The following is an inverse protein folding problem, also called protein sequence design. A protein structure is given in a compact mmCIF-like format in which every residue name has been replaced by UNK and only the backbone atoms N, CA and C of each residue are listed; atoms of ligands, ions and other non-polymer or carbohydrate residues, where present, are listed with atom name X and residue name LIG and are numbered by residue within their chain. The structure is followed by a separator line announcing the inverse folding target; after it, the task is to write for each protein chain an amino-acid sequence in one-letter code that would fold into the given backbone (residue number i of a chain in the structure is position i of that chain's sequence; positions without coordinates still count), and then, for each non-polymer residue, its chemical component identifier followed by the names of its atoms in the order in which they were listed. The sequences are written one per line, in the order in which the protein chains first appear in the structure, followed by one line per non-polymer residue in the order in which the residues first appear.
data_IF_257581972387
#
_entry.id   IF_257581972387
#
_cell.length_a   1.000
_cell.length_b   1.000
_cell.length_c   1.000
_cell.angle_alpha   90.00
_cell.angle_beta   90.00
_cell.angle_gamma   90.00
#
_symmetry.space_group_name_H-M   'P 1'
#
loop_
_entity.id
_entity.type
_entity.pdbx_description
1 polymer ?
#
# COMPACT_ATOMS: atom_id res chain seq x y z
N UNK A 1 12.39 -3.57 4.80
CA UNK A 1 11.65 -5.26 5.02
C UNK A 1 10.11 -5.10 5.60
N UNK A 2 9.72 -5.70 4.45
CA UNK A 2 8.47 -6.26 4.59
C UNK A 2 7.53 -6.45 5.84
N UNK A 3 6.28 -6.14 6.62
CA UNK A 3 5.85 -7.11 7.55
C UNK A 3 5.96 -8.09 7.71
N UNK A 4 6.30 -9.36 8.26
CA UNK A 4 5.85 -10.72 8.28
C UNK A 4 4.56 -11.02 8.10
N UNK A 5 3.90 -10.12 9.03
CA UNK A 5 2.28 -10.26 9.21
C UNK A 5 1.58 -10.25 7.93
N UNK A 6 2.11 -10.04 7.27
CA UNK A 6 0.96 -9.87 5.75
C UNK A 6 2.20 -10.78 5.03
N UNK A 7 2.24 -12.62 4.84
CA UNK A 7 2.91 -13.30 3.83
C UNK A 7 1.97 -13.18 2.43
N UNK A 8 2.70 -11.76 1.94
CA UNK A 8 2.74 -11.66 0.84
C UNK A 8 3.77 -11.87 0.03
N UNK A 9 4.37 -11.95 -1.27
CA UNK A 9 5.22 -12.28 -1.93
C UNK A 9 5.80 -11.10 -2.24
N UNK A 10 7.04 -10.83 -2.99
CA UNK A 10 8.05 -9.50 -3.33
C UNK A 10 6.87 -9.63 -4.47
N UNK A 11 6.79 -8.35 -5.13
CA UNK A 11 6.18 -8.07 -6.15
C UNK A 11 7.06 -7.55 -6.76
N UNK A 12 7.10 -7.99 -8.65
CA UNK A 12 7.62 -7.30 -9.37
C UNK A 12 6.63 -6.31 -10.28
N UNK A 13 7.41 -5.56 -10.81
CA UNK A 13 6.42 -4.75 -11.88
C UNK A 13 5.17 -5.12 -12.96
N UNK A 14 5.15 -6.35 -13.03
CA UNK A 14 4.35 -7.22 -13.92
C UNK A 14 3.16 -7.50 -12.66
N UNK A 15 3.59 -8.03 -11.97
CA UNK A 15 2.67 -9.20 -10.72
C UNK A 15 2.24 -7.20 -10.15
N UNK A 16 2.77 -6.35 -9.68
CA UNK A 16 2.31 -5.05 -9.37
C UNK A 16 1.27 -4.54 -9.97
N UNK A 17 1.67 -4.31 -11.21
CA UNK A 17 0.24 -3.66 -12.26
C UNK A 17 -0.61 -4.68 -12.42
N UNK A 18 -0.91 -6.00 -12.28
CA UNK A 18 -1.60 -6.87 -12.49
C UNK A 18 -2.78 -6.27 -11.16
N UNK A 19 -1.78 -6.35 -9.94
CA UNK A 19 -2.29 -6.27 -8.73
C UNK A 19 -3.18 -4.70 -8.45
N UNK A 20 -2.83 -3.67 -9.52
CA UNK A 20 -3.21 -2.73 -9.23
C UNK A 20 -4.76 -3.02 -9.98
N UNK A 21 -4.50 -3.11 -11.30
CA UNK A 21 -5.26 -3.40 -11.93
C UNK A 21 -6.97 -4.27 -11.43
N UNK A 22 -6.32 -5.19 -10.53
CA UNK A 22 -7.50 -5.86 -10.01
C UNK A 22 -8.06 -4.97 -8.72
N UNK A 23 -7.58 -3.55 -7.69
CA UNK A 23 -7.82 -3.61 -7.23
C UNK A 23 -8.26 -2.12 -7.46
N UNK A 24 -7.81 -1.28 -8.29
CA UNK A 24 -8.17 -0.13 -8.70
C UNK A 24 -9.52 -0.52 -8.97
N UNK A 25 -10.54 -0.68 -9.17
CA UNK A 25 -12.09 -0.69 -9.10
C UNK A 25 -12.80 -0.57 -7.88
N UNK A 26 -12.29 -1.29 -6.70
CA UNK A 26 -12.42 -1.33 -5.62
C UNK A 26 -12.15 -0.07 -4.78
N UNK A 27 -10.78 0.32 -4.73
CA UNK A 27 -10.88 1.64 -4.13
C UNK A 27 -10.98 3.05 -4.99
N UNK A 28 -11.04 3.01 -6.05
CA UNK A 28 -10.96 4.49 -6.90
C UNK A 28 -12.08 4.61 -7.79
N UNK A 29 -12.76 3.48 -8.63
CA UNK A 29 -13.94 3.82 -9.05
C UNK A 29 -15.28 3.45 -8.71
N UNK A 30 -16.09 4.11 -8.87
CA UNK A 30 -17.74 4.07 -7.99
C UNK A 30 -18.33 5.64 -7.86
N UNK A 31 -19.30 5.87 -7.64
CA UNK A 31 -19.87 6.73 -7.24
C UNK A 31 -20.14 6.75 -5.65
N UNK A 32 -19.55 8.06 -4.97
CA UNK A 32 -19.14 8.11 -4.06
C UNK A 32 -17.66 7.95 -3.51
N UNK A 33 -16.89 7.24 -4.09
CA UNK A 33 -15.34 7.08 -3.96
C UNK A 33 -14.63 8.44 -3.96
N UNK A 34 -13.98 8.27 -2.74
CA UNK A 34 -12.84 9.34 -2.34
C UNK A 34 -11.45 8.44 -2.11
N UNK A 35 -10.78 9.40 -2.86
CA UNK A 35 -9.18 9.09 -2.81
C UNK A 35 -8.42 9.95 -2.31
N UNK A 36 -7.67 10.24 -1.50
CA UNK A 36 -6.53 10.98 -0.18
C UNK A 36 -5.43 10.31 0.53
N UNK A 37 -4.74 10.27 -0.45
CA UNK A 37 -3.13 10.27 0.15
C UNK A 37 -2.30 11.01 0.42
N UNK A 38 -1.75 11.61 1.71
CA UNK A 38 -1.03 12.43 1.85
C UNK A 38 0.25 12.31 2.70
N UNK A 39 1.75 12.82 2.75
CA UNK A 39 2.70 12.46 3.17
C UNK A 39 3.07 13.80 4.17
N UNK A 40 3.82 12.88 5.12
CA UNK A 40 4.22 14.02 6.27
C UNK A 40 5.58 14.66 5.60
N UNK A 41 6.14 15.57 4.71
CA UNK A 41 7.24 16.05 4.31
C UNK A 41 8.40 16.34 5.81
N UNK A 42 7.61 17.00 7.09
CA UNK A 42 8.80 17.23 8.14
C UNK A 42 8.68 15.57 8.85
N UNK A 43 8.16 14.72 8.42
CA UNK A 43 8.96 13.63 9.26
C UNK A 43 9.78 12.42 8.10
N UNK A 44 9.70 12.97 6.86
CA UNK A 44 10.42 12.66 5.88
C UNK A 44 12.28 12.29 6.19
N UNK A 45 12.38 11.26 6.45
CA UNK A 45 13.76 10.49 6.40
C UNK A 45 14.62 10.26 4.85
N UNK A 46 15.81 10.88 4.81
CA UNK A 46 16.37 10.48 3.60
C UNK A 46 18.02 10.60 3.75
N UNK A 47 18.01 9.22 3.20
CA UNK A 47 19.99 8.58 3.91
C UNK A 47 20.17 9.10 2.00
N UNK A 48 21.08 9.78 1.87
CA UNK A 48 21.98 10.20 0.25
C UNK A 48 22.74 9.51 -0.09
N UNK A 49 23.58 8.81 0.64
CA UNK A 49 24.66 7.89 0.29
C UNK A 49 24.15 6.69 0.01
N UNK A 50 23.06 6.26 0.79
CA UNK A 50 22.29 5.05 0.55
C UNK A 50 20.82 4.63 -0.60
N UNK A 51 21.06 6.24 -1.33
CA UNK A 51 20.10 6.95 -2.08
C UNK A 51 18.54 6.12 -1.52
N UNK A 52 18.58 6.23 0.12
CA UNK A 52 16.95 5.31 0.28
C UNK A 52 16.46 7.08 0.88
N UNK A 53 15.06 6.78 0.89
CA UNK A 53 14.04 8.16 1.45
C UNK A 53 12.87 6.94 2.28
N UNK A 54 12.14 7.40 3.35
CA UNK A 54 11.24 7.42 4.18
C UNK A 54 10.24 8.15 4.50
N UNK A 55 8.84 7.80 3.71
CA UNK A 55 8.18 8.37 3.67
C UNK A 55 7.17 8.31 4.70
N UNK A 56 6.67 9.33 5.91
CA UNK A 56 5.30 8.65 6.34
C UNK A 56 3.85 8.56 6.00
N UNK A 57 2.89 8.07 5.60
CA UNK A 57 1.74 8.14 4.80
C UNK A 57 0.70 8.54 5.48
N UNK A 58 -0.75 9.03 5.53
CA UNK A 58 -1.73 8.83 5.72
C UNK A 58 -2.87 8.94 4.74
N UNK A 59 -4.01 7.94 4.40
CA UNK A 59 -5.15 7.55 3.91
C UNK A 59 -6.09 7.87 4.05
N UNK A 60 -7.35 8.84 3.84
CA UNK A 60 -8.62 8.46 4.22
C UNK A 60 -9.19 8.42 2.90
N UNK A 61 -9.59 7.40 2.16
CA UNK A 61 -10.23 6.95 1.37
C UNK A 61 -11.50 6.35 1.95
N UNK A 62 -12.40 6.35 0.53
CA UNK A 62 -13.92 5.49 0.37
C UNK A 62 -14.36 5.03 -0.67
N UNK A 63 -14.10 3.35 -0.88
CA UNK A 63 -14.51 2.56 -1.51
C UNK A 63 -15.75 1.59 -1.37
N UNK A 64 -15.58 0.70 -2.57
CA UNK A 64 -16.68 -0.13 -2.36
C UNK A 64 -17.03 -0.68 -0.69
N UNK A 65 -16.16 -0.95 -0.13
CA UNK A 65 -16.12 -1.77 1.36
C UNK A 65 -16.30 -0.71 2.28
N UNK A 66 -16.26 0.82 1.87
CA UNK A 66 -17.05 1.58 2.71
C UNK A 66 -15.41 2.42 3.01
N UNK A 67 -15.56 3.21 4.69
CA UNK A 67 -14.20 4.19 4.84
C UNK A 67 -13.03 3.13 4.74
N UNK A 68 -12.09 4.12 4.57
CA UNK A 68 -10.78 3.43 4.57
C UNK A 68 -9.52 4.03 5.10
N UNK A 69 -9.35 4.28 6.14
CA UNK A 69 -8.15 5.17 6.94
C UNK A 69 -7.25 4.50 6.82
N UNK A 70 -6.14 4.29 6.83
CA UNK A 70 -4.48 3.90 6.92
C UNK A 70 -3.50 5.02 7.01
N UNK A 71 -2.48 4.30 7.98
CA UNK A 71 -1.17 4.75 8.11
C UNK A 71 -0.15 4.14 6.92
N UNK A 72 0.54 4.79 6.64
CA UNK A 72 1.96 4.01 5.90
C UNK A 72 3.49 4.53 6.51
N UNK A 73 4.16 3.71 6.30
CA UNK A 73 5.67 3.68 6.55
C UNK A 73 6.65 3.37 5.10
N UNK A 74 6.62 4.18 4.23
CA UNK A 74 7.38 3.44 2.50
C UNK A 74 8.81 3.88 2.96
N UNK A 75 9.30 2.88 2.88
CA UNK A 75 10.84 3.36 2.79
C UNK A 75 11.01 2.56 0.74
N UNK A 76 11.59 3.98 0.56
CA UNK A 76 12.00 3.86 -1.23
C UNK A 76 13.55 3.78 -1.66
N UNK A 77 14.36 2.72 -2.38
CA UNK A 77 15.51 3.14 -2.62
C UNK A 77 15.71 3.17 -4.25
N UNK A 78 15.80 4.37 -4.66
CA UNK A 78 16.44 4.97 -5.57
C UNK A 78 17.38 4.70 -6.48
N UNK A 79 17.35 4.50 -7.75
CA UNK A 79 18.49 4.29 -8.92
C UNK A 79 19.89 5.21 -8.49
N UNK A 80 20.70 4.96 -9.06
CA UNK A 80 22.27 5.60 -9.16
C UNK A 80 21.90 7.11 -9.23
N UNK A 81 21.07 7.73 -10.40
CA UNK A 81 21.10 8.80 -10.77
C UNK A 81 19.71 9.87 -10.11
N UNK A 82 18.94 8.77 -9.08
CA UNK A 82 17.45 9.21 -8.04
C UNK A 82 16.57 9.90 -8.99
N UNK A 83 16.33 8.91 -10.27
CA UNK A 83 15.35 9.75 -11.11
C UNK A 83 14.02 8.30 -11.05
N UNK A 84 14.42 7.60 -10.91
CA UNK A 84 13.55 6.08 -10.45
C UNK A 84 13.74 5.55 -8.80
N UNK A 85 12.35 5.10 -8.31
CA UNK A 85 12.26 3.88 -7.27
C UNK A 85 13.05 2.53 -8.10
N UNK A 86 13.74 1.72 -7.77
CA UNK A 86 14.28 0.44 -7.78
C UNK A 86 14.11 -0.56 -7.10
N UNK A 87 13.50 -0.43 -5.88
CA UNK A 87 13.14 -1.02 -4.68
C UNK A 87 11.81 -0.16 -3.68
N UNK A 88 11.23 -0.65 -3.22
CA UNK A 88 9.86 -0.18 -2.23
C UNK A 88 9.19 -1.31 -1.33
N UNK A 89 9.14 -0.59 0.03
CA UNK A 89 8.48 -1.37 1.34
C UNK A 89 7.73 -0.47 1.55
N UNK A 90 6.68 -1.07 1.92
CA UNK A 90 5.04 -0.49 2.35
C UNK A 90 5.04 -1.43 4.07
N UNK A 91 5.18 -0.52 4.73
CA UNK A 91 4.58 -1.13 6.12
C UNK A 91 3.26 -0.03 6.56
N UNK A 92 2.05 -1.00 6.64
CA UNK A 92 0.58 -0.57 6.52
C UNK A 92 0.21 -1.04 8.16
N UNK A 93 -0.76 -0.73 8.79
CA UNK A 93 -1.75 -0.92 9.80
C UNK A 93 -2.57 -2.01 9.22
N UNK A 94 -1.57 -3.51 9.48
CA UNK A 94 -2.27 -4.88 9.19
C UNK A 94 -3.29 -5.06 9.72
N UNK A 95 -4.10 -4.63 10.85
CA UNK A 95 -5.32 -4.35 11.29
C UNK A 95 -6.83 -3.81 10.11
N UNK A 96 -6.09 -2.62 9.94
CA UNK A 96 -7.13 -1.77 9.39
C UNK A 96 -7.32 -2.61 8.05
N UNK A 97 -5.70 -3.40 7.63
CA UNK A 97 -5.95 -3.55 5.75
C UNK A 97 -6.97 -4.96 6.29
N UNK A 98 -6.86 -5.64 7.26
CA UNK A 98 -7.61 -6.67 7.15
C UNK A 98 -9.15 -6.67 7.31
N UNK A 99 -9.30 -5.68 8.24
CA UNK A 99 -11.08 -5.54 8.62
C UNK A 99 -11.21 -4.80 7.24
N UNK A 100 -10.43 -4.32 6.00
CA UNK A 100 -11.20 -3.75 5.14
C UNK A 100 -11.48 -4.76 3.80
N UNK A 101 -10.14 -5.73 3.96
CA UNK A 101 -10.48 -6.87 3.19
C UNK A 101 -11.49 -8.27 3.74
N UNK A 102 -11.79 -7.87 4.99
CA UNK A 102 -13.27 -8.63 5.27
C UNK A 102 -14.38 -7.96 5.06
N UNK A 103 -14.33 -6.91 5.24
CA UNK A 103 -15.70 -5.88 4.83
C UNK A 103 -15.86 -6.03 2.83
N UNK A 104 -14.44 -6.46 1.96
CA UNK A 104 -14.81 -6.44 0.95
C UNK A 104 -14.86 -8.09 0.41
N UNK A 105 -15.06 -8.81 1.13
CA UNK A 105 -14.96 -10.39 1.06
C UNK A 105 -13.99 -10.86 0.54
N UNK A 106 -13.40 -10.35 0.60
CA UNK A 106 -11.92 -10.77 0.42
C UNK A 106 -10.84 -12.13 0.92
N UNK A 107 -11.57 -11.84 3.17
CA UNK A 107 -10.81 -13.08 3.23
C UNK A 107 -11.84 -14.32 3.44
N UNK A 108 -11.29 -15.52 3.16
CA UNK A 108 -11.65 -16.59 3.15
C UNK A 108 -12.21 -17.34 4.80
N UNK A 109 -13.18 -18.22 5.38
CA UNK A 109 -13.35 -18.68 6.53
C UNK A 109 -12.15 -18.64 7.49
N UNK A 110 -10.88 -19.11 7.17
CA UNK A 110 -9.77 -19.50 7.61
C UNK A 110 -8.54 -18.29 7.57
N UNK A 111 -9.35 -17.00 7.37
CA UNK A 111 -8.83 -16.47 7.80
C UNK A 111 -7.19 -15.88 6.47
N UNK A 112 -7.24 -16.42 5.48
CA UNK A 112 -6.19 -16.85 3.98
C UNK A 112 -7.33 -15.27 2.72
N UNK A 113 -6.43 -14.79 1.75
CA UNK A 113 -6.87 -14.49 1.23
C UNK A 113 -7.50 -14.98 -0.04
N UNK A 114 -8.58 -14.52 -0.03
CA UNK A 114 -9.31 -15.31 -1.75
C UNK A 114 -8.07 -14.97 -3.08
N UNK A 115 -7.60 -15.73 -3.49
CA UNK A 115 -6.75 -16.00 -4.87
C UNK A 115 -8.08 -15.39 -5.53
N UNK A 116 -7.35 -14.41 -6.62
CA UNK A 116 -8.33 -14.32 -7.51
C UNK A 116 -7.63 -14.96 -8.86
#
# INVERSE_FOLDING_TARGET
MKPESIKQPAMDNEAFAQWVKNVKPMFFEGEGHRWDLSFDESKTIVDVDKRIFVLFGKADNVGYFGPYKQEYIITSTANEDGTKVVHQEEMVDSAVLADVLQRAGLVLEDGSLKSN
#
